data_IF_566351105695
#
_entry.id   IF_566351105695
#
_cell.length_a   1.000
_cell.length_b   1.000
_cell.length_c   1.000
_cell.angle_alpha   90.00
_cell.angle_beta   90.00
_cell.angle_gamma   90.00
#
_symmetry.space_group_name_H-M   'P 1'
#
loop_
_entity.id
_entity.type
_entity.pdbx_description
1 polymer ?
#
# COMPACT_ATOMS: atom_id res chain seq x y z
N UNK A 1 21.85 20.37 -44.90
CA UNK A 1 21.98 21.16 -44.05
C UNK A 1 21.95 19.99 -42.19
N UNK A 2 22.22 20.36 -41.75
CA UNK A 2 22.00 19.94 -40.02
C UNK A 2 20.53 20.56 -39.92
N UNK A 3 19.48 19.80 -39.51
CA UNK A 3 18.05 20.46 -38.89
C UNK A 3 18.38 19.86 -36.94
N UNK A 4 18.59 20.83 -36.66
CA UNK A 4 18.52 20.79 -34.84
C UNK A 4 17.32 20.06 -34.75
N UNK A 5 15.78 20.52 -34.97
CA UNK A 5 15.32 19.86 -34.84
C UNK A 5 14.73 18.32 -35.27
N UNK A 6 15.36 17.55 -36.00
CA UNK A 6 15.73 16.13 -36.47
C UNK A 6 16.33 15.69 -34.96
N UNK A 7 17.56 16.35 -34.55
CA UNK A 7 18.04 15.76 -33.43
C UNK A 7 17.49 16.08 -31.91
N UNK A 8 16.67 16.77 -31.64
CA UNK A 8 15.64 17.62 -30.64
C UNK A 8 14.63 16.30 -31.11
N UNK A 9 14.09 15.42 -32.30
CA UNK A 9 12.67 15.08 -32.24
C UNK A 9 13.64 13.08 -32.51
N UNK A 10 14.60 13.04 -32.18
CA UNK A 10 15.50 11.67 -31.83
C UNK A 10 15.64 11.42 -30.55
N UNK A 11 15.48 12.39 -29.61
CA UNK A 11 15.02 12.25 -28.20
C UNK A 11 13.61 12.20 -27.80
N UNK A 12 13.89 10.23 -27.20
CA UNK A 12 12.36 9.48 -26.69
C UNK A 12 12.06 10.61 -25.45
N UNK A 13 11.11 11.90 -25.19
CA UNK A 13 10.93 12.50 -24.60
C UNK A 13 9.46 11.74 -23.89
N UNK A 14 9.06 10.15 -24.79
CA UNK A 14 7.75 9.80 -23.98
C UNK A 14 8.29 8.51 -23.06
N UNK A 15 9.41 8.04 -23.80
CA UNK A 15 10.01 7.54 -22.07
C UNK A 15 10.62 7.91 -21.08
N UNK A 16 11.34 8.91 -21.43
CA UNK A 16 12.07 10.20 -20.43
C UNK A 16 10.94 10.23 -19.45
N UNK A 17 9.57 10.90 -19.95
CA UNK A 17 8.54 11.33 -18.90
C UNK A 17 7.73 10.47 -18.24
N UNK A 18 7.49 9.65 -19.24
CA UNK A 18 6.42 8.10 -19.86
C UNK A 18 7.09 6.66 -18.37
N UNK A 19 8.28 6.38 -18.17
CA UNK A 19 9.24 5.84 -17.58
C UNK A 19 8.62 6.41 -15.83
N UNK A 20 9.49 7.68 -15.52
CA UNK A 20 9.17 7.99 -13.65
C UNK A 20 7.60 8.28 -13.85
N UNK A 21 6.00 8.21 -14.39
CA UNK A 21 4.69 8.59 -13.98
C UNK A 21 4.30 7.20 -13.63
N UNK A 22 4.48 5.97 -14.91
CA UNK A 22 4.49 4.60 -14.50
C UNK A 22 5.10 3.90 -13.41
N UNK A 23 6.46 4.51 -13.22
CA UNK A 23 7.03 3.75 -11.87
C UNK A 23 6.06 4.52 -10.42
N UNK A 24 5.80 5.39 -10.93
CA UNK A 24 4.63 6.23 -9.79
C UNK A 24 4.01 5.37 -9.33
N UNK A 25 2.92 5.03 -10.26
CA UNK A 25 1.97 4.46 -10.65
C UNK A 25 1.80 3.18 -10.60
N UNK A 26 3.06 2.21 -10.45
CA UNK A 26 3.08 1.02 -10.00
C UNK A 26 3.73 1.15 -8.43
N UNK A 27 4.39 1.83 -8.16
CA UNK A 27 5.10 1.99 -6.54
C UNK A 27 3.64 2.59 -6.16
N UNK A 28 2.45 2.72 -6.36
CA UNK A 28 1.29 3.45 -5.76
C UNK A 28 0.86 2.05 -5.68
N UNK A 29 0.59 1.22 -6.29
CA UNK A 29 -0.26 0.30 -6.38
C UNK A 29 0.73 -0.90 -5.24
N UNK A 30 1.78 -1.13 -5.51
CA UNK A 30 2.44 -2.08 -4.47
C UNK A 30 2.30 -1.77 -3.14
N UNK A 31 2.43 -0.16 -2.75
CA UNK A 31 1.94 0.46 -1.49
C UNK A 31 0.32 -0.21 -1.08
N UNK A 32 -0.43 -0.35 -1.88
CA UNK A 32 -1.50 -0.55 -1.47
C UNK A 32 -1.78 -1.91 -1.17
N UNK A 33 -0.86 -2.75 -2.32
CA UNK A 33 -0.82 -4.04 -1.88
C UNK A 33 -0.46 -4.30 -0.52
N UNK A 34 0.40 -4.00 -0.06
CA UNK A 34 1.43 -4.30 0.90
C UNK A 34 0.74 -3.80 2.33
N UNK A 35 -0.66 -2.98 2.23
CA UNK A 35 -1.47 -2.13 3.15
C UNK A 35 -2.34 -3.84 3.37
N UNK A 36 -2.95 -3.87 2.14
CA UNK A 36 -4.09 -5.11 2.26
C UNK A 36 -2.88 -6.69 2.74
N UNK A 37 -2.13 -7.11 2.51
CA UNK A 37 -1.21 -7.55 2.98
C UNK A 37 -0.98 -8.14 4.43
N UNK A 38 -0.65 -6.90 4.63
CA UNK A 38 -1.27 -6.12 6.37
C UNK A 38 -2.10 -6.60 7.05
N UNK A 39 -3.17 -6.33 6.57
CA UNK A 39 -4.67 -6.55 7.12
C UNK A 39 -5.22 -7.72 7.34
N UNK A 40 -4.67 -8.45 5.98
CA UNK A 40 -5.14 -10.44 5.88
C UNK A 40 -4.17 -11.02 6.57
N UNK A 41 -2.67 -10.62 7.36
CA UNK A 41 -2.03 -11.45 8.36
C UNK A 41 -2.51 -10.96 9.26
N UNK A 42 -2.79 -9.58 9.72
CA UNK A 42 -2.78 -9.56 11.14
C UNK A 42 -4.51 -9.59 11.65
N UNK A 43 -5.23 -9.38 10.75
CA UNK A 43 -6.79 -9.27 10.88
C UNK A 43 -7.36 -10.56 10.38
N UNK A 44 -7.33 -11.91 10.18
CA UNK A 44 -8.12 -12.83 9.76
C UNK A 44 -7.02 -14.11 9.86
N UNK A 45 -7.74 -15.27 9.99
CA UNK A 45 -7.13 -16.65 10.78
C UNK A 45 -6.89 -17.29 8.93
N UNK A 46 -5.51 -17.47 8.71
CA UNK A 46 -4.81 -18.62 7.55
C UNK A 46 -6.18 -19.33 7.23
N UNK A 47 -6.45 -18.62 5.80
CA UNK A 47 -7.62 -19.31 4.72
C UNK A 47 -6.51 -20.87 4.55
N UNK A 48 -7.42 -21.79 4.13
CA UNK A 48 -6.61 -23.28 3.91
C UNK A 48 -6.13 -23.40 2.56
N UNK A 49 -5.80 -21.76 2.02
CA UNK A 49 -4.94 -21.87 0.66
C UNK A 49 -4.63 -20.61 0.17
N UNK A 50 -2.84 -20.68 -0.10
CA UNK A 50 -2.20 -20.23 -0.27
C UNK A 50 -2.58 -19.13 -1.62
N UNK A 51 -3.35 -19.32 -2.33
CA UNK A 51 -4.08 -18.22 -3.69
C UNK A 51 -4.67 -17.28 -3.55
N UNK A 52 -4.53 -16.25 -4.31
CA UNK A 52 -5.23 -15.06 -4.19
C UNK A 52 -6.50 -14.96 -5.04
N UNK A 53 -7.47 -15.62 -4.47
CA UNK A 53 -9.16 -15.64 -4.80
C UNK A 53 -9.64 -14.54 -3.49
N UNK A 54 -10.09 -13.83 -4.34
CA UNK A 54 -11.44 -13.15 -3.46
C UNK A 54 -12.20 -12.95 -2.46
N UNK A 55 -12.42 -15.10 -2.69
CA UNK A 55 -13.66 -15.10 -2.13
C UNK A 55 -13.08 -15.92 -0.55
N UNK A 56 -11.74 -15.92 -0.21
CA UNK A 56 -10.74 -16.53 0.40
C UNK A 56 -10.34 -15.83 2.21
N UNK A 57 -11.37 -14.77 2.19
CA UNK A 57 -10.94 -13.91 3.21
C UNK A 57 -11.49 -15.03 4.69
N UNK A 58 -10.55 -15.67 5.32
CA UNK A 58 -10.89 -16.26 6.56
C UNK A 58 -11.41 -15.62 7.61
N UNK A 59 -12.22 -16.24 8.68
CA UNK A 59 -12.83 -15.63 9.52
C UNK A 59 -11.76 -14.27 10.30
N UNK A 60 -12.71 -13.30 10.93
CA UNK A 60 -11.72 -12.48 11.46
C UNK A 60 -11.05 -12.78 13.01
N UNK A 61 -9.89 -12.41 13.06
CA UNK A 61 -9.47 -12.65 14.52
C UNK A 61 -9.94 -11.64 15.71
N UNK A 62 -10.54 -12.16 16.58
CA UNK A 62 -10.98 -11.55 17.90
C UNK A 62 -10.06 -12.15 19.01
N UNK A 63 -9.88 -10.33 20.26
CA UNK A 63 -9.18 -10.96 21.37
C UNK A 63 -10.75 -10.66 22.18
N UNK A 64 -10.17 -11.80 22.99
CA UNK A 64 -11.65 -11.34 24.14
C UNK A 64 -10.91 -10.97 25.63
N UNK A 65 -11.85 -10.06 26.23
CA UNK A 65 -11.50 -9.52 26.95
C UNK A 65 -12.08 -10.13 28.31
N UNK A 66 -11.78 -10.17 29.39
CA UNK A 66 -12.96 -10.72 30.38
C UNK A 66 -12.82 -9.97 31.68
N UNK A 67 -13.77 -9.93 31.90
CA UNK A 67 -13.95 -8.78 33.44
C UNK A 67 -14.71 -9.38 34.18
N UNK A 68 -14.83 -9.17 35.71
CA UNK A 68 -15.19 -9.47 36.73
C UNK A 68 -16.82 -8.74 36.59
N UNK A 69 -18.04 -8.88 36.76
CA UNK A 69 -19.16 -8.01 36.72
C UNK A 69 -20.24 -8.74 37.91
N UNK A 70 -21.01 -7.46 38.96
CA UNK A 70 -21.42 -8.12 39.70
C UNK A 70 -22.54 -7.96 38.88
N UNK A 71 -23.44 -9.16 38.99
CA UNK A 71 -24.53 -9.56 38.52
C UNK A 71 -26.23 -9.41 39.57
N UNK A 72 -25.35 -9.39 40.68
CA UNK A 72 -26.85 -9.35 41.45
C UNK A 72 -25.85 -8.71 42.74
N UNK A 73 -26.63 -7.63 43.29
CA UNK A 73 -25.96 -6.74 44.90
C UNK A 73 -26.80 -7.55 45.90
N UNK A 74 -25.35 -7.74 46.64
CA UNK A 74 -25.85 -8.33 48.23
C UNK A 74 -27.53 -7.90 48.34
N UNK A 75 -28.04 -9.11 49.14
CA UNK A 75 -29.68 -9.30 49.48
C UNK A 75 -29.11 -9.34 51.05
N UNK A 76 -29.56 -8.37 51.65
CA UNK A 76 -29.73 -8.87 53.69
C UNK A 76 -30.92 -9.67 53.66
N UNK A 77 -30.43 -10.51 54.50
CA UNK A 77 -31.66 -11.24 55.15
C UNK A 77 -33.14 -10.87 55.65
N UNK A 78 -34.17 -10.67 54.97
CA UNK A 78 -35.63 -10.46 55.36
C UNK A 78 -35.75 -11.36 56.74
N UNK A 79 -36.55 -10.71 57.66
CA UNK A 79 -36.39 -11.00 58.83
C UNK A 79 -36.94 -12.68 59.21
N UNK A 80 -36.44 -13.25 60.31
CA UNK A 80 -36.55 -14.49 61.21
C UNK A 80 -37.49 -15.51 59.89
N UNK A 81 -35.29 -16.07 59.71
CA UNK A 81 -35.05 -17.25 59.18
C UNK A 81 -34.72 -17.30 57.58
N UNK A 82 -34.80 -16.28 56.79
CA UNK A 82 -34.49 -15.39 55.78
C UNK A 82 -33.05 -16.30 55.44
N UNK A 83 -32.29 -16.71 54.49
CA UNK A 83 -30.93 -16.48 54.34
C UNK A 83 -30.14 -15.49 53.14
N UNK A 84 -29.77 -14.77 53.99
CA UNK A 84 -29.30 -13.70 53.22
C UNK A 84 -28.04 -14.03 51.76
N UNK A 85 -28.77 -13.47 50.75
CA UNK A 85 -28.20 -13.76 49.28
C UNK A 85 -27.03 -13.17 49.07
N UNK A 86 -25.57 -13.56 48.95
CA UNK A 86 -24.08 -13.28 48.85
C UNK A 86 -24.31 -12.48 47.22
N UNK A 87 -23.77 -11.51 47.17
CA UNK A 87 -23.71 -10.90 45.72
C UNK A 87 -22.75 -11.92 44.97
N UNK A 88 -23.37 -11.88 43.73
CA UNK A 88 -22.81 -12.56 42.82
C UNK A 88 -22.44 -12.02 41.98
N UNK A 89 -20.53 -12.09 41.98
CA UNK A 89 -19.30 -11.97 40.67
C UNK A 89 -19.73 -12.85 39.57
N UNK A 90 -20.07 -12.64 38.19
CA UNK A 90 -19.82 -13.24 37.21
C UNK A 90 -18.79 -13.34 36.08
N UNK A 91 -18.11 -13.71 35.82
CA UNK A 91 -17.08 -13.56 34.59
C UNK A 91 -17.80 -13.22 33.63
N UNK A 92 -17.81 -11.95 33.07
CA UNK A 92 -18.02 -11.68 31.82
C UNK A 92 -17.09 -11.38 30.95
N UNK A 93 -17.24 -11.78 29.37
CA UNK A 93 -17.19 -12.20 28.01
C UNK A 93 -16.99 -10.69 27.10
N UNK A 94 -15.94 -9.98 26.68
CA UNK A 94 -16.57 -8.83 25.47
C UNK A 94 -15.39 -9.44 24.27
N UNK A 95 -15.62 -9.31 23.29
CA UNK A 95 -14.88 -10.16 22.03
C UNK A 95 -14.90 -8.81 21.06
N UNK A 96 -13.67 -8.47 21.05
CA UNK A 96 -13.21 -7.22 20.21
C UNK A 96 -12.61 -7.74 18.94
N UNK A 97 -12.75 -7.12 17.49
CA UNK A 97 -11.99 -7.47 16.55
C UNK A 97 -10.20 -7.11 16.52
N UNK A 98 -9.29 -7.89 16.38
CA UNK A 98 -8.12 -7.11 16.49
C UNK A 98 -7.66 -5.82 15.65
N UNK A 99 -8.31 -5.93 14.38
CA UNK A 99 -8.26 -4.92 13.34
C UNK A 99 -8.81 -3.32 14.13
N UNK A 100 -9.56 -3.16 14.94
CA UNK A 100 -9.73 -2.24 16.10
C UNK A 100 -8.98 -1.88 17.01
N UNK A 101 -7.83 -2.61 17.29
CA UNK A 101 -6.54 -2.11 18.40
C UNK A 101 -5.44 -2.08 17.35
N UNK A 102 -5.59 -2.13 16.37
CA UNK A 102 -4.45 -2.72 15.76
C UNK A 102 -3.92 -0.88 14.86
N UNK A 103 -2.83 -0.21 14.83
CA UNK A 103 -2.72 1.00 13.92
C UNK A 103 -2.42 0.30 12.45
N UNK A 104 -3.20 0.60 11.59
CA UNK A 104 -3.30 -0.04 10.14
C UNK A 104 -2.08 1.17 9.20
N UNK A 105 -0.87 0.33 9.02
CA UNK A 105 0.23 0.59 8.33
C UNK A 105 -0.78 2.02 6.85
N UNK A 106 -0.21 3.06 6.86
CA UNK A 106 -0.51 3.71 5.63
C UNK A 106 0.51 4.79 4.71
N UNK A 107 1.02 3.75 3.88
CA UNK A 107 1.68 4.52 2.64
C UNK A 107 0.75 4.61 1.39
N UNK A 108 1.30 5.94 1.24
CA UNK A 108 1.02 7.06 0.25
C UNK A 108 1.73 7.66 -0.87
N UNK A 109 2.05 7.83 -2.00
CA UNK A 109 2.98 8.87 -2.46
C UNK A 109 1.89 10.01 -2.77
N UNK A 110 2.55 10.85 -1.80
CA UNK A 110 1.50 12.83 -1.66
C UNK A 110 2.29 13.31 -3.21
N UNK A 111 3.67 13.61 -3.47
CA UNK A 111 4.08 14.42 -4.19
C UNK A 111 5.02 13.39 -5.17
N UNK A 112 5.39 13.45 -6.62
CA UNK A 112 6.36 13.25 -7.49
C UNK A 112 6.54 14.17 -8.02
N UNK A 113 8.14 14.96 -8.29
CA UNK A 113 8.51 15.95 -8.89
C UNK A 113 9.47 15.32 -10.07
N UNK A 114 9.85 15.82 -11.26
CA UNK A 114 10.50 14.93 -12.25
C UNK A 114 10.81 16.41 -13.15
N UNK A 115 11.85 16.51 -12.52
CA UNK A 115 12.89 17.58 -13.45
C UNK A 115 14.29 17.02 -14.25
N UNK A 116 13.78 17.34 -15.64
CA UNK A 116 14.40 17.49 -17.03
C UNK A 116 15.50 18.08 -17.56
N UNK A 117 16.86 18.23 -17.31
CA UNK A 117 17.94 18.78 -17.97
C UNK A 117 18.47 18.63 -19.03
N UNK A 118 18.18 18.65 -20.32
CA UNK A 118 18.58 18.25 -21.40
C UNK A 118 19.51 19.26 -22.29
N UNK A 119 20.94 18.67 -22.37
CA UNK A 119 22.16 19.61 -23.35
C UNK A 119 22.27 18.52 -24.13
N UNK A 120 22.11 19.53 -25.37
CA UNK A 120 23.19 19.19 -26.88
C UNK A 120 24.60 19.26 -26.69
N UNK A 121 24.94 18.15 -27.00
CA UNK A 121 26.29 18.66 -27.02
C UNK A 121 27.05 18.05 -28.24
N UNK A 122 26.32 17.32 -29.28
CA UNK A 122 27.00 17.00 -30.66
C UNK A 122 26.45 18.05 -31.59
N UNK A 123 27.18 18.88 -32.11
CA UNK A 123 26.58 19.15 -33.90
C UNK A 123 28.03 18.59 -34.74
N UNK A 124 27.71 17.40 -35.63
CA UNK A 124 29.20 17.08 -36.55
C UNK A 124 28.56 17.51 -37.32
N UNK A 125 29.68 18.42 -38.22
CA UNK A 125 29.58 19.59 -39.35
C UNK A 125 30.12 18.62 -40.56
N UNK A 126 29.20 17.41 -41.83
CA UNK A 126 29.61 17.09 -42.30
C UNK A 126 30.06 17.67 -43.83
N UNK A 127 30.91 18.25 -43.75
CA UNK A 127 31.69 19.16 -45.09
C UNK A 127 32.23 17.73 -46.26
N UNK A 128 30.48 18.27 -47.15
CA UNK A 128 31.03 17.64 -48.25
C UNK A 128 31.61 18.39 -49.77
N UNK A 129 32.71 17.62 -49.93
CA UNK A 129 33.83 18.52 -50.77
C UNK A 129 33.47 17.81 -51.89
N UNK A 130 32.29 18.61 -53.12
CA UNK A 130 32.03 17.89 -54.29
C UNK A 130 33.16 18.52 -54.94
N UNK A 131 34.22 17.43 -55.27
CA UNK A 131 35.41 17.66 -56.64
C UNK A 131 35.81 16.07 -56.69
N UNK A 132 35.14 15.83 -57.77
CA UNK A 132 35.86 14.95 -58.43
C UNK A 132 36.58 15.27 -59.61
N UNK A 133 37.67 14.96 -59.47
CA UNK A 133 38.82 15.29 -60.91
C UNK A 133 38.85 13.84 -61.12
N UNK A 134 37.81 13.88 -62.40
CA UNK A 134 38.60 13.15 -63.90
C UNK A 134 39.50 13.62 -64.57
N UNK A 135 41.03 13.15 -64.67
CA UNK A 135 41.40 13.59 -65.48
C UNK A 135 41.68 12.48 -66.85
N UNK A 136 41.25 12.93 -67.72
CA UNK A 136 41.37 12.28 -68.97
C UNK A 136 41.62 12.40 -70.11
N UNK A 137 43.05 12.24 -69.98
CA UNK A 137 44.14 12.40 -71.43
C UNK A 137 45.35 11.40 -71.64
#
# INVERSE_FOLDING_TARGET
MINPGQELSSIDFESMIGGPLVAVVNAQAQAAISTVNFIKSVGFKAGNSDAFEESDTGDPIYVTFKYPKEVMPYQPPTEAGGTGTAAQIQEMKLEVPILTMLPIPFIRIDEATVDFNAKINTMEYRKTDTQLKIDSS
#
